data_IF_016202653010
#
_entry.id   IF_016202653010
#
_cell.length_a   1.000
_cell.length_b   1.000
_cell.length_c   1.000
_cell.angle_alpha   90.00
_cell.angle_beta   90.00
_cell.angle_gamma   90.00
#
_symmetry.space_group_name_H-M   'P 1'
#
loop_
_entity.id
_entity.type
_entity.pdbx_description
1 polymer ?
#
# COMPACT_ATOMS: atom_id res chain seq x y z
N UNK A 1 27.65 -7.40 -17.06
CA UNK A 1 27.91 -7.57 -15.74
C UNK A 1 28.06 -8.28 -14.94
N UNK A 2 29.27 -9.13 -14.25
CA UNK A 2 29.61 -10.03 -13.86
C UNK A 2 28.41 -10.47 -12.57
N UNK A 3 27.93 -11.70 -12.59
CA UNK A 3 26.79 -12.76 -11.52
C UNK A 3 27.49 -12.19 -10.27
N UNK A 4 28.54 -11.95 -9.81
CA UNK A 4 28.89 -11.42 -7.97
C UNK A 4 28.63 -10.16 -8.62
N UNK A 5 28.68 -9.06 -8.93
CA UNK A 5 28.39 -7.72 -9.03
C UNK A 5 26.96 -7.61 -9.23
N UNK A 6 26.19 -8.43 -9.92
CA UNK A 6 24.89 -8.53 -9.60
C UNK A 6 24.07 -9.11 -8.48
N UNK A 7 24.94 -9.65 -7.86
CA UNK A 7 24.59 -10.26 -6.17
C UNK A 7 24.79 -9.11 -5.38
N UNK A 8 25.61 -8.73 -5.61
CA UNK A 8 25.90 -7.20 -4.26
C UNK A 8 25.10 -6.24 -4.38
N UNK A 9 24.41 -5.73 -5.79
CA UNK A 9 23.88 -4.79 -5.91
C UNK A 9 22.37 -5.62 -5.38
N UNK A 10 22.18 -6.39 -5.68
CA UNK A 10 20.60 -7.21 -4.88
C UNK A 10 20.92 -7.09 -3.40
N UNK A 11 21.80 -7.51 -3.02
CA UNK A 11 22.17 -7.54 -1.33
C UNK A 11 21.78 -5.62 -0.62
N UNK A 12 22.83 -5.06 -1.81
CA UNK A 12 22.60 -3.71 -1.41
C UNK A 12 20.63 -3.28 -1.09
N UNK A 13 20.31 -3.36 -2.51
CA UNK A 13 19.30 -3.33 -2.65
C UNK A 13 18.12 -3.98 -1.47
N UNK A 14 18.48 -4.96 -1.06
CA UNK A 14 17.17 -5.34 -0.92
C UNK A 14 17.43 -5.20 1.09
N UNK A 15 18.44 -4.69 1.48
CA UNK A 15 19.18 -4.07 2.98
C UNK A 15 18.40 -2.58 3.06
N UNK A 16 18.53 -2.19 1.84
CA UNK A 16 17.74 -0.67 2.10
C UNK A 16 16.69 -0.64 2.29
N UNK A 17 15.62 -1.62 1.34
CA UNK A 17 14.39 -1.81 1.42
C UNK A 17 13.90 -2.35 2.53
N UNK A 18 14.57 -2.89 3.38
CA UNK A 18 14.32 -3.80 4.74
C UNK A 18 14.53 -2.58 5.86
N UNK A 19 15.64 -1.24 5.86
CA UNK A 19 15.42 -0.44 6.72
C UNK A 19 14.72 1.16 6.39
N UNK A 20 13.76 0.58 5.42
CA UNK A 20 12.81 1.70 4.81
C UNK A 20 11.58 1.22 5.12
N UNK A 21 11.05 -0.12 5.57
CA UNK A 21 9.56 -0.92 5.66
C UNK A 21 9.30 -0.91 6.74
N UNK A 22 10.34 -2.03 7.41
CA UNK A 22 10.20 -2.94 8.84
C UNK A 22 10.74 -2.10 9.47
N UNK A 23 10.08 -2.01 10.69
CA UNK A 23 9.69 -1.47 11.74
C UNK A 23 9.32 -2.06 12.99
N UNK A 24 10.66 -3.36 13.83
CA UNK A 24 10.22 -3.98 14.70
C UNK A 24 9.29 -3.77 15.86
N UNK A 25 9.79 -2.44 16.36
CA UNK A 25 9.43 -2.02 17.87
C UNK A 25 7.49 -1.84 17.34
N UNK A 26 7.11 -1.05 16.21
CA UNK A 26 6.16 -0.66 15.65
C UNK A 26 4.85 -2.31 15.21
N UNK A 27 6.18 -3.61 15.24
CA UNK A 27 5.31 -4.94 14.50
C UNK A 27 5.03 -4.82 13.29
N UNK A 28 5.97 -3.86 12.44
CA UNK A 28 5.50 -3.75 10.91
C UNK A 28 6.99 -4.27 10.53
N UNK A 29 6.13 -4.94 9.47
CA UNK A 29 7.15 -5.92 7.95
C UNK A 29 6.53 -6.71 6.89
N UNK A 30 7.01 -7.33 6.22
CA UNK A 30 6.57 -7.66 5.10
C UNK A 30 5.67 -8.44 4.98
N UNK A 31 4.38 -8.32 4.55
CA UNK A 31 3.22 -9.62 4.57
C UNK A 31 2.44 -9.68 6.17
N UNK A 32 2.86 -8.14 6.95
CA UNK A 32 1.86 -8.08 8.05
C UNK A 32 0.40 -7.12 8.10
N UNK A 33 0.69 -6.68 7.14
CA UNK A 33 -0.75 -5.61 6.98
C UNK A 33 -1.38 -5.63 5.33
N UNK A 34 -2.78 -5.87 5.08
CA UNK A 34 -3.07 -5.60 4.01
C UNK A 34 -3.03 -4.48 2.83
N UNK A 35 -2.06 -5.17 1.78
CA UNK A 35 -1.73 -4.36 1.11
C UNK A 35 -3.33 -3.44 -0.02
N UNK A 36 -2.97 -2.11 0.29
CA UNK A 36 -4.73 -1.14 0.29
C UNK A 36 -4.42 -0.50 -1.21
N UNK A 37 -3.26 -1.24 -1.96
CA UNK A 37 -3.55 -0.09 -3.27
C UNK A 37 -3.93 -0.47 -4.48
N UNK A 38 -4.68 -1.29 -4.27
CA UNK A 38 -6.29 -1.63 -5.10
C UNK A 38 -7.56 -2.38 -4.28
N UNK A 39 -8.36 -2.37 -4.98
CA UNK A 39 -9.58 -3.52 -4.45
C UNK A 39 -9.83 -5.07 -5.13
N UNK A 40 -8.39 -5.43 -5.26
CA UNK A 40 -9.05 -7.21 -6.13
C UNK A 40 -8.83 -7.90 -4.91
N UNK A 41 -7.51 -7.52 -3.92
CA UNK A 41 -7.18 -8.78 -3.12
C UNK A 41 -7.85 -8.29 -1.59
N UNK A 42 -7.39 -7.04 -1.22
CA UNK A 42 -8.15 -6.30 -0.19
C UNK A 42 -9.33 -5.41 -0.42
N UNK A 43 -9.83 -4.38 0.62
CA UNK A 43 -10.62 -3.85 0.20
C UNK A 43 -10.10 -2.47 -0.60
N UNK A 44 -9.30 -2.03 -0.46
CA UNK A 44 -8.43 -0.86 -1.08
C UNK A 44 -9.11 0.21 -0.55
N UNK A 45 -9.33 1.21 -1.73
CA UNK A 45 -9.97 2.55 -1.48
C UNK A 45 -11.49 2.23 -0.79
N UNK A 46 -12.19 1.42 -1.03
CA UNK A 46 -13.49 1.03 -0.82
C UNK A 46 -13.47 0.63 1.08
N UNK A 47 -12.69 0.43 1.70
CA UNK A 47 -12.27 0.33 3.12
C UNK A 47 -12.34 1.88 3.84
N UNK A 48 -13.33 3.05 3.03
CA UNK A 48 -13.75 3.51 3.95
C UNK A 48 -14.51 4.48 2.84
N UNK A 49 -14.37 4.13 1.64
CA UNK A 49 -15.21 4.79 0.27
C UNK A 49 -16.96 4.12 0.70
N UNK A 50 -17.29 3.79 1.09
CA UNK A 50 -18.34 2.21 1.65
C UNK A 50 -19.32 3.04 1.59
N UNK A 51 -19.53 4.06 1.85
CA UNK A 51 -21.13 5.01 2.44
C UNK A 51 -21.59 4.61 4.26
N UNK A 52 -21.14 3.88 4.56
CA UNK A 52 -21.21 3.83 6.03
C UNK A 52 -20.52 4.34 6.70
N UNK A 53 -19.49 5.21 6.33
CA UNK A 53 -18.67 6.35 7.19
C UNK A 53 -19.81 7.95 6.38
N UNK A 54 -20.60 7.69 7.54
CA UNK A 54 -21.43 8.85 7.22
C UNK A 54 -21.37 9.76 8.12
N UNK A 55 -21.29 11.23 7.72
CA UNK A 55 -21.52 12.33 9.14
C UNK A 55 -22.73 12.20 9.32
N UNK A 56 -22.82 13.26 10.72
CA UNK A 56 -24.33 13.23 11.01
C UNK A 56 -25.22 14.50 10.26
N UNK A 57 -24.46 15.10 8.94
CA UNK A 57 -25.18 15.73 8.09
C UNK A 57 -25.60 14.94 6.71
N UNK A 58 -25.14 13.90 6.95
CA UNK A 58 -25.23 12.78 5.72
C UNK A 58 -24.20 12.98 4.97
N UNK A 59 -23.21 12.87 4.83
CA UNK A 59 -22.17 13.35 3.68
C UNK A 59 -21.62 12.31 4.17
N UNK A 60 -20.89 11.85 2.72
CA UNK A 60 -20.02 10.18 3.21
C UNK A 60 -18.83 10.30 2.00
N UNK A 61 -17.63 9.55 2.19
CA UNK A 61 -16.92 9.63 1.19
C UNK A 61 -17.20 9.32 -0.47
N UNK A 62 -17.10 9.56 -1.01
CA UNK A 62 -17.32 9.86 -2.98
C UNK A 62 -16.57 8.26 -3.45
N UNK A 63 -17.25 7.05 -3.32
CA UNK A 63 -17.00 6.46 -4.21
C UNK A 63 -16.44 6.82 -5.92
N UNK A 64 -16.27 7.61 -5.83
CA UNK A 64 -15.64 7.99 -7.80
C UNK A 64 -14.14 7.31 -7.89
N UNK A 65 -14.52 6.78 -8.90
CA UNK A 65 -13.21 6.14 -8.72
C UNK A 65 -12.07 7.12 -9.80
N UNK A 66 -12.56 7.89 -10.56
CA UNK A 66 -11.76 9.22 -11.14
C UNK A 66 -11.10 10.59 -9.91
N UNK A 67 -11.26 9.95 -8.95
CA UNK A 67 -10.91 11.46 -8.00
C UNK A 67 -9.17 10.37 -7.71
N UNK A 68 -8.85 9.71 -7.89
CA UNK A 68 -7.47 8.83 -7.74
C UNK A 68 -6.94 7.95 -9.40
N UNK A 69 -7.82 8.22 -10.32
CA UNK A 69 -7.72 7.25 -11.06
C UNK A 69 -8.11 8.36 -12.55
N UNK A 70 -7.35 8.30 -13.76
CA UNK A 70 -7.40 8.78 -15.17
C UNK A 70 -8.36 7.31 -16.03
N UNK A 71 -9.55 7.55 -15.03
CA UNK A 71 -10.37 6.58 -16.10
C UNK A 71 -11.16 6.86 -17.66
N UNK A 72 -10.31 7.05 -18.20
CA UNK A 72 -10.87 8.06 -19.89
C UNK A 72 -10.52 6.35 -20.64
#
# INVERSE_FOLDING_TARGET
MGLRQDVERVVNATQELYRRNVFPSMKVGFGKYSNNIGHMDFPGCFRCHDDNHKAADGRVISQSCDLCHDIR
#
